data_IF_309051125581
#
_entry.id   IF_309051125581
#
_cell.length_a   1.000
_cell.length_b   1.000
_cell.length_c   1.000
_cell.angle_alpha   90.00
_cell.angle_beta   90.00
_cell.angle_gamma   90.00
#
_symmetry.space_group_name_H-M   'P 1'
#
loop_
_entity.id
_entity.type
_entity.pdbx_description
1 polymer ?
#
# COMPACT_ATOMS: atom_id res chain seq x y z
N UNK A 1 31.75 -25.61 3.47
CA UNK A 1 30.78 -26.34 3.78
C UNK A 1 29.61 -25.97 4.09
N UNK A 2 28.60 -26.25 2.91
CA UNK A 2 26.96 -25.37 2.87
C UNK A 2 26.54 -25.86 4.10
N UNK A 3 25.69 -25.13 4.53
CA UNK A 3 24.23 -25.22 5.45
C UNK A 3 24.03 -23.73 5.32
N UNK A 4 23.38 -23.54 3.89
CA UNK A 4 21.85 -22.92 3.69
C UNK A 4 20.78 -23.95 4.11
N UNK A 5 20.57 -23.77 5.99
CA UNK A 5 19.28 -24.13 5.95
C UNK A 5 18.01 -22.76 6.12
N UNK A 6 17.43 -23.66 4.96
CA UNK A 6 16.08 -22.81 4.84
C UNK A 6 15.43 -23.58 5.67
N UNK A 7 15.19 -22.74 6.84
CA UNK A 7 14.29 -23.03 8.32
C UNK A 7 13.08 -23.18 7.46
N UNK A 8 12.37 -24.04 7.36
CA UNK A 8 10.95 -24.27 6.57
C UNK A 8 10.02 -22.96 7.02
N UNK A 9 8.75 -22.36 6.59
CA UNK A 9 8.51 -21.42 6.75
C UNK A 9 7.28 -22.32 7.63
N UNK A 10 7.15 -23.37 8.02
CA UNK A 10 6.66 -23.98 9.26
C UNK A 10 6.78 -24.30 10.56
N UNK A 11 8.15 -23.95 10.57
CA UNK A 11 8.76 -24.26 11.70
C UNK A 11 9.41 -23.17 12.75
N UNK A 12 8.83 -21.74 12.05
CA UNK A 12 9.27 -20.67 12.93
C UNK A 12 8.43 -20.55 14.03
N UNK A 13 9.36 -19.74 15.22
CA UNK A 13 8.34 -19.85 16.63
C UNK A 13 7.58 -18.44 16.44
N UNK A 14 6.51 -17.96 17.60
CA UNK A 14 6.08 -17.28 17.43
C UNK A 14 6.62 -15.93 17.25
N UNK A 15 8.10 -15.56 17.72
CA UNK A 15 8.60 -14.96 17.80
C UNK A 15 9.28 -14.25 16.78
N UNK A 16 9.93 -15.29 15.74
CA UNK A 16 10.06 -15.09 14.20
C UNK A 16 8.98 -14.66 13.90
N UNK A 17 8.09 -15.36 13.39
CA UNK A 17 6.54 -14.38 12.89
C UNK A 17 6.67 -13.33 13.82
N UNK A 18 6.65 -12.61 14.85
CA UNK A 18 6.36 -11.35 15.36
C UNK A 18 7.57 -10.57 14.74
N UNK A 19 8.84 -10.74 14.92
CA UNK A 19 10.06 -10.03 14.17
C UNK A 19 9.87 -9.82 12.44
N UNK A 20 8.91 -11.00 11.92
CA UNK A 20 9.31 -10.66 10.33
C UNK A 20 7.59 -9.52 10.17
N UNK A 21 6.54 -9.85 11.60
CA UNK A 21 5.91 -9.29 10.68
C UNK A 21 5.81 -7.43 11.20
N UNK A 22 6.69 -7.29 11.71
CA UNK A 22 7.18 -5.97 12.44
C UNK A 22 8.35 -5.06 11.53
N UNK A 23 9.11 -6.19 10.77
CA UNK A 23 10.12 -5.51 9.72
C UNK A 23 8.94 -5.07 9.12
N UNK A 24 7.91 -6.04 7.93
CA UNK A 24 6.88 -5.92 7.98
C UNK A 24 6.44 -4.82 7.47
N UNK A 25 5.83 -4.37 8.53
CA UNK A 25 5.15 -3.00 8.75
C UNK A 25 6.04 -1.92 8.71
N UNK A 26 7.23 -2.03 9.51
CA UNK A 26 8.08 -0.87 9.52
C UNK A 26 8.42 -0.86 8.19
N UNK A 27 8.73 -1.19 6.78
CA UNK A 27 9.22 -1.14 5.55
C UNK A 27 8.21 -0.65 4.95
N UNK A 28 6.25 -1.45 4.93
CA UNK A 28 5.34 -0.75 4.36
C UNK A 28 5.04 0.37 4.66
N UNK A 29 5.06 0.98 6.28
CA UNK A 29 5.35 2.42 6.65
C UNK A 29 6.20 2.99 6.10
N UNK A 30 7.28 3.03 5.57
CA UNK A 30 7.94 3.96 5.14
C UNK A 30 7.61 3.96 3.43
N UNK A 31 7.46 3.06 2.86
CA UNK A 31 7.12 2.52 1.67
C UNK A 31 6.16 3.49 1.22
N UNK A 32 5.00 3.28 1.85
CA UNK A 32 3.58 4.33 2.11
C UNK A 32 4.00 5.62 2.36
N UNK A 33 4.64 5.97 3.21
CA UNK A 33 4.90 7.43 3.30
C UNK A 33 5.66 8.20 2.30
N UNK A 34 6.95 7.33 1.03
CA UNK A 34 7.10 7.85 -0.05
C UNK A 34 5.83 8.27 -1.05
N UNK A 35 5.04 7.02 -1.12
CA UNK A 35 4.03 6.78 -2.07
C UNK A 35 3.18 8.14 -1.78
N UNK A 36 2.58 8.17 -0.35
CA UNK A 36 2.22 9.86 0.00
C UNK A 36 2.56 11.14 -0.93
N UNK A 37 3.66 11.06 -0.46
CA UNK A 37 4.94 12.42 -0.62
C UNK A 37 4.69 12.67 -2.27
N UNK A 38 4.88 11.52 -2.85
CA UNK A 38 5.10 11.86 -4.21
C UNK A 38 3.33 12.02 -5.29
N UNK A 39 2.55 11.44 -4.44
CA UNK A 39 0.74 11.73 -4.55
C UNK A 39 0.63 12.86 -4.81
N UNK A 40 0.56 13.32 -3.78
CA UNK A 40 0.77 14.43 -3.09
C UNK A 40 1.00 15.45 -4.16
N UNK A 41 2.35 15.58 -4.50
CA UNK A 41 3.34 16.41 -5.15
C UNK A 41 2.27 16.05 -6.96
N UNK A 42 1.98 14.84 -7.59
CA UNK A 42 1.36 15.03 -8.07
C UNK A 42 0.08 15.16 -8.62
N UNK A 43 -0.13 14.99 -7.81
CA UNK A 43 -1.82 16.21 -7.47
C UNK A 43 -2.01 17.76 -7.98
N UNK A 44 -1.22 17.62 -6.83
CA UNK A 44 -0.72 19.67 -7.17
C UNK A 44 -0.26 20.02 -8.76
N UNK A 45 0.83 19.33 -8.90
CA UNK A 45 0.94 19.63 -10.56
C UNK A 45 -0.12 18.82 -11.49
N UNK A 46 -0.76 18.15 -11.17
CA UNK A 46 -2.12 17.89 -12.42
C UNK A 46 -3.32 19.04 -12.17
N UNK A 47 -3.55 19.35 -10.72
CA UNK A 47 -4.84 20.31 -10.47
C UNK A 47 -4.22 21.77 -11.01
N UNK A 48 -2.45 22.02 -11.24
CA UNK A 48 -2.06 23.59 -12.31
C UNK A 48 -2.62 23.36 -13.15
N UNK A 49 -2.44 21.77 -14.12
CA UNK A 49 -2.25 22.43 -15.09
C UNK A 49 -3.60 21.95 -16.05
N UNK A 50 -4.45 21.12 -15.03
CA UNK A 50 -6.15 21.12 -15.37
C UNK A 50 -6.96 20.66 -14.26
N UNK A 51 -7.95 22.38 -13.74
CA UNK A 51 -8.20 22.62 -12.52
C UNK A 51 -10.05 21.46 -12.01
N UNK A 52 -9.85 21.29 -13.39
CA UNK A 52 -11.34 20.83 -13.25
C UNK A 52 -10.94 19.10 -12.95
N UNK A 53 -10.16 18.16 -12.87
CA UNK A 53 -9.38 17.15 -12.32
C UNK A 53 -10.49 17.04 -10.79
N UNK A 54 -11.33 15.97 -10.64
CA UNK A 54 -12.20 15.62 -9.75
C UNK A 54 -11.27 14.24 -8.76
N UNK A 55 -10.89 13.13 -9.58
CA UNK A 55 -10.73 11.91 -9.46
C UNK A 55 -9.33 11.42 -9.37
N UNK A 56 -8.75 10.81 -8.71
CA UNK A 56 -7.44 9.94 -8.47
C UNK A 56 -7.95 8.49 -8.52
N UNK A 57 -7.60 7.96 -10.06
CA UNK A 57 -7.70 7.12 -9.76
C UNK A 57 -6.43 5.78 -9.47
N UNK A 58 -6.73 4.31 -8.42
CA UNK A 58 -5.63 3.81 -8.40
C UNK A 58 -6.05 2.69 -8.81
N UNK A 59 -5.54 1.98 -9.91
CA UNK A 59 -5.91 0.80 -10.21
C UNK A 59 -4.65 -0.15 -9.78
N UNK A 60 -5.10 -1.95 -9.56
CA UNK A 60 -4.18 -3.07 -9.30
C UNK A 60 -4.24 -3.69 -7.81
N UNK A 61 -3.78 -4.66 -7.69
CA UNK A 61 -3.62 -5.52 -6.46
C UNK A 61 -3.40 -4.70 -5.30
N UNK A 62 -2.08 -3.68 -5.48
CA UNK A 62 -1.48 -3.18 -4.02
C UNK A 62 -2.73 -2.15 -3.71
N UNK A 63 -3.58 -1.54 -4.57
CA UNK A 63 -4.41 -0.89 -4.31
C UNK A 63 -5.86 -1.63 -3.22
N UNK A 64 -5.72 -2.55 -3.39
CA UNK A 64 -6.66 -3.46 -2.27
C UNK A 64 -6.30 -3.61 -1.02
N UNK A 65 -4.96 -3.14 -0.75
CA UNK A 65 -4.29 -2.91 0.74
C UNK A 65 -4.76 -2.06 1.80
N UNK A 66 -5.85 -2.21 2.52
CA UNK A 66 -6.15 -1.41 3.60
C UNK A 66 -5.76 -0.45 3.91
N UNK A 67 -4.24 -0.41 4.29
CA UNK A 67 -3.21 0.45 4.52
C UNK A 67 -3.15 1.65 3.55
N UNK A 68 -2.67 0.84 2.49
CA UNK A 68 -2.49 2.01 1.64
C UNK A 68 -3.69 2.81 1.10
N UNK A 69 -4.68 2.29 1.24
CA UNK A 69 -5.82 3.07 0.38
C UNK A 69 -6.33 3.73 1.64
N UNK A 70 -6.47 3.60 2.83
CA UNK A 70 -6.34 4.35 4.04
C UNK A 70 -5.50 5.89 3.59
N UNK A 71 -4.47 5.83 3.72
CA UNK A 71 -3.34 6.62 3.77
C UNK A 71 -3.55 7.55 2.22
N UNK A 72 -3.44 7.12 0.80
CA UNK A 72 -3.90 7.47 -0.20
C UNK A 72 -5.35 8.06 0.05
N UNK A 73 -6.20 7.96 0.47
CA UNK A 73 -7.13 8.82 0.57
C UNK A 73 -7.30 9.72 1.36
N UNK A 74 -7.24 9.83 2.39
CA UNK A 74 -6.41 10.90 3.53
C UNK A 74 -5.36 12.30 2.73
N UNK A 75 -5.04 12.15 1.62
CA UNK A 75 -4.19 13.18 0.52
C UNK A 75 -5.55 13.32 -0.28
N UNK A 76 -6.10 12.12 -1.06
CA UNK A 76 -7.02 12.89 -1.63
C UNK A 76 -8.20 13.48 -1.40
N UNK A 77 -8.49 13.24 -0.03
CA UNK A 77 -9.41 14.29 0.37
C UNK A 77 -8.91 15.90 0.73
N UNK A 78 -7.50 15.84 1.35
CA UNK A 78 -7.21 16.68 1.69
C UNK A 78 -7.26 18.40 0.73
N UNK A 79 -7.57 17.22 -0.90
CA UNK A 79 -7.18 17.89 -2.22
C UNK A 79 -8.34 18.36 -3.05
N UNK A 80 -9.40 17.53 -2.28
CA UNK A 80 -10.75 17.71 -2.39
C UNK A 80 -11.09 16.89 -3.75
N UNK A 81 -10.39 16.21 -3.98
CA UNK A 81 -10.59 15.35 -4.99
C UNK A 81 -11.40 13.74 -4.48
N UNK A 82 -11.63 13.05 -5.09
CA UNK A 82 -12.57 11.47 -4.55
C UNK A 82 -11.70 10.27 -5.41
N UNK A 83 -10.89 9.44 -4.39
CA UNK A 83 -10.71 8.16 -4.70
C UNK A 83 -11.13 7.20 -4.70
N UNK A 84 -10.80 6.73 -6.26
CA UNK A 84 -11.46 5.30 -6.85
C UNK A 84 -10.58 4.25 -7.27
N UNK A 85 -10.90 3.14 -6.38
CA UNK A 85 -9.92 1.97 -6.53
C UNK A 85 -10.68 1.13 -7.95
N UNK A 86 -9.67 0.69 -8.50
CA UNK A 86 -9.97 -0.43 -9.53
C UNK A 86 -9.34 -1.61 -9.13
N UNK A 87 -9.42 -2.66 -8.21
CA UNK A 87 -8.82 -3.77 -7.90
C UNK A 87 -9.45 -4.66 -9.40
N UNK A 88 -8.39 -5.65 -10.10
CA UNK A 88 -8.59 -6.42 -10.66
C UNK A 88 -8.72 -7.56 -9.65
N UNK A 89 -9.95 -7.69 -8.93
CA UNK A 89 -10.77 -8.51 -8.01
C UNK A 89 -11.79 -8.82 -8.93
N UNK A 90 -11.05 -10.27 -9.99
CA UNK A 90 -12.04 -11.18 -10.57
C UNK A 90 -11.92 -12.11 -9.70
N UNK A 91 -12.58 -12.44 -8.27
CA UNK A 91 -12.74 -13.34 -7.26
C UNK A 91 -11.20 -14.03 -6.71
N UNK A 92 -10.94 -13.28 -5.29
CA UNK A 92 -10.48 -14.46 -4.66
C UNK A 92 -10.91 -13.29 -3.64
N UNK A 93 -11.03 -14.71 -2.24
CA UNK A 93 -11.54 -14.62 -0.75
C UNK A 93 -10.58 -14.40 -0.06
N UNK A 94 -10.20 -13.68 1.08
CA UNK A 94 -9.59 -14.02 2.12
C UNK A 94 -7.69 -13.88 1.32
N UNK A 95 -7.19 -12.73 2.02
CA UNK A 95 -6.07 -12.91 2.82
C UNK A 95 -6.11 -11.80 4.17
N UNK A 96 -6.25 -12.40 5.35
CA UNK A 96 -5.80 -12.06 6.68
C UNK A 96 -4.61 -11.96 6.83
N UNK A 97 -3.82 -11.01 6.79
CA UNK A 97 -2.42 -11.38 7.85
C UNK A 97 -2.71 -10.19 8.61
#
# INVERSE_FOLDING_TARGET
>A
MCSDAKCPFSSATKEDRRNRADIAASFQRVTVLHLEEKCERAIDLAMKLEPSIKHMVVPGGVASNQYVRFRLNNIVENKNLKLTIRSQDVLSQVVLW
#
